data_IF_064457200070
#
_entry.id   IF_064457200070
#
_cell.length_a   1.000
_cell.length_b   1.000
_cell.length_c   1.000
_cell.angle_alpha   90.00
_cell.angle_beta   90.00
_cell.angle_gamma   90.00
#
_symmetry.space_group_name_H-M   'P 1'
#
loop_
_entity.id
_entity.type
_entity.pdbx_description
1 polymer ?
#
# COMPACT_ATOMS: atom_id res chain seq x y z
N UNK A 1 -13.65 -0.31 -25.47
CA UNK A 1 -12.21 -0.18 -25.88
C UNK A 1 -11.57 -1.17 -24.89
N UNK A 2 -10.46 -2.31 -25.39
CA UNK A 2 -10.06 -3.13 -24.48
C UNK A 2 -8.78 -2.36 -23.86
N UNK A 3 -9.36 -2.18 -22.77
CA UNK A 3 -7.84 -2.11 -21.34
C UNK A 3 -6.52 -2.93 -21.98
N UNK A 4 -5.52 -2.05 -22.23
CA UNK A 4 -4.45 -2.54 -23.04
C UNK A 4 -3.66 -3.67 -22.13
N UNK A 5 -3.10 -4.57 -22.73
CA UNK A 5 -2.12 -5.04 -22.17
C UNK A 5 -0.97 -5.18 -20.77
N UNK A 6 -2.14 -3.92 -19.85
CA UNK A 6 -1.68 -3.42 -18.65
C UNK A 6 -1.94 -4.71 -17.31
N UNK A 7 -0.45 -4.82 -16.67
CA UNK A 7 -1.42 -5.31 -15.47
C UNK A 7 -1.17 -4.84 -14.38
N UNK A 8 -1.51 -5.30 -12.93
CA UNK A 8 -1.95 -4.68 -11.94
C UNK A 8 -0.74 -5.48 -11.24
N UNK A 9 0.26 -4.77 -10.07
CA UNK A 9 0.67 -5.64 -9.13
C UNK A 9 0.46 -4.89 -7.66
N UNK A 10 -0.20 -5.72 -7.28
CA UNK A 10 -0.55 -4.97 -5.68
C UNK A 10 0.26 -5.54 -4.40
N UNK A 11 0.67 -4.87 -3.52
CA UNK A 11 1.88 -4.76 -2.78
C UNK A 11 1.13 -4.27 -1.36
N UNK A 12 1.13 -5.46 -0.34
CA UNK A 12 0.23 -5.80 0.65
C UNK A 12 1.52 -4.52 1.69
N UNK A 13 1.04 -4.29 2.78
CA UNK A 13 1.77 -3.52 4.18
C UNK A 13 2.05 -4.30 5.13
N UNK A 14 2.17 -3.85 6.18
CA UNK A 14 2.73 -4.74 7.76
C UNK A 14 1.44 -5.43 8.06
N UNK A 15 1.14 -5.86 8.56
CA UNK A 15 0.33 -7.02 9.36
C UNK A 15 -0.74 -7.56 8.07
N UNK A 16 -0.39 -7.63 7.25
CA UNK A 16 -1.29 -7.89 5.71
C UNK A 16 -0.34 -9.23 5.00
N UNK A 17 -1.03 -10.37 4.20
CA UNK A 17 -0.69 -10.40 3.33
C UNK A 17 -1.08 -10.34 1.60
N UNK A 18 -0.95 -10.89 1.09
CA UNK A 18 -1.64 -10.87 -0.48
C UNK A 18 -3.51 -11.43 -0.23
N UNK A 19 -3.75 -12.24 0.46
CA UNK A 19 -5.30 -12.33 0.77
C UNK A 19 -5.50 -10.51 0.93
N UNK A 20 -5.37 -10.07 1.28
CA UNK A 20 -5.64 -8.91 1.53
C UNK A 20 -6.11 -7.74 0.39
N UNK A 21 -5.91 -8.52 -0.66
CA UNK A 21 -6.03 -8.21 -1.80
C UNK A 21 -7.25 -8.62 -2.36
N UNK A 22 -7.64 -10.26 -2.06
CA UNK A 22 -8.76 -10.78 -2.25
C UNK A 22 -9.73 -10.36 -3.26
N UNK A 23 -10.65 -9.07 -3.22
CA UNK A 23 -11.52 -8.41 -3.51
C UNK A 23 -11.46 -7.34 -4.46
N UNK A 24 -10.13 -7.07 -4.00
CA UNK A 24 -9.38 -6.20 -5.47
C UNK A 24 -9.50 -6.84 -6.85
N UNK A 25 -8.44 -8.16 -6.59
CA UNK A 25 -8.54 -9.15 -7.31
C UNK A 25 -9.45 -9.18 -8.39
N UNK A 26 -10.37 -9.96 -7.16
CA UNK A 26 -11.88 -10.24 -8.28
C UNK A 26 -12.05 -9.20 -8.85
N UNK A 27 -12.29 -7.78 -8.45
CA UNK A 27 -13.03 -6.96 -9.69
C UNK A 27 -12.29 -6.62 -10.41
N UNK A 28 -10.94 -7.20 -10.24
CA UNK A 28 -9.87 -6.45 -11.61
C UNK A 28 -10.12 -7.40 -12.91
N UNK A 29 -10.42 -8.62 -12.39
CA UNK A 29 -9.94 -10.23 -13.16
C UNK A 29 -11.35 -10.06 -13.75
N UNK A 30 -12.11 -9.85 -13.07
CA UNK A 30 -13.67 -9.70 -13.58
C UNK A 30 -14.06 -8.62 -14.49
N UNK A 31 -12.89 -7.77 -14.70
CA UNK A 31 -13.06 -6.73 -15.95
C UNK A 31 -11.69 -6.97 -17.02
N UNK A 32 -11.27 -8.30 -17.18
CA UNK A 32 -9.97 -8.52 -18.05
C UNK A 32 -8.57 -7.91 -17.37
N UNK A 33 -8.60 -7.12 -16.23
CA UNK A 33 -7.29 -6.46 -16.08
C UNK A 33 -6.64 -7.80 -15.25
N UNK A 34 -5.51 -8.20 -15.40
CA UNK A 34 -4.69 -9.14 -14.96
C UNK A 34 -4.02 -8.92 -13.41
N UNK A 35 -4.01 -9.38 -12.10
CA UNK A 35 -3.81 -8.56 -11.13
C UNK A 35 -2.82 -9.92 -10.50
N UNK A 36 -1.71 -9.24 -9.89
CA UNK A 36 -0.62 -10.21 -9.05
C UNK A 36 -0.32 -9.60 -7.68
N UNK A 37 -0.90 -10.24 -6.56
CA UNK A 37 -0.28 -10.12 -5.70
C UNK A 37 1.10 -10.45 -5.28
N UNK A 38 2.53 -9.36 -5.05
CA UNK A 38 3.59 -9.81 -4.83
C UNK A 38 3.68 -9.82 -3.47
N UNK A 39 4.43 -11.04 -3.12
CA UNK A 39 5.02 -11.62 -1.26
C UNK A 39 5.45 -10.33 -1.00
N UNK A 40 5.60 -9.40 -0.25
CA UNK A 40 6.79 -9.04 1.03
C UNK A 40 7.20 -10.03 2.18
N UNK A 41 8.23 -10.32 2.23
CA UNK A 41 9.05 -10.96 3.54
C UNK A 41 8.49 -9.99 5.25
N UNK A 42 8.76 -8.33 4.47
CA UNK A 42 8.63 -8.09 5.72
C UNK A 42 9.43 -7.83 6.95
N UNK A 43 11.51 -8.13 6.27
CA UNK A 43 12.56 -8.78 7.18
C UNK A 43 13.00 -7.22 6.43
N UNK A 44 13.14 -6.58 5.70
CA UNK A 44 14.10 -4.96 5.21
C UNK A 44 13.51 -4.71 4.46
N UNK A 45 13.34 -3.21 4.61
CA UNK A 45 12.71 -2.34 3.00
C UNK A 45 13.55 -3.12 1.70
N UNK A 46 15.30 -3.12 2.01
CA UNK A 46 15.47 -3.81 1.04
C UNK A 46 15.26 -5.01 0.53
N UNK A 47 14.80 -6.16 1.17
CA UNK A 47 14.36 -7.17 0.67
C UNK A 47 13.29 -7.14 0.73
N UNK A 48 12.08 -6.31 0.98
CA UNK A 48 10.91 -6.54 -0.06
C UNK A 48 11.09 -5.77 -1.25
N UNK A 49 12.08 -4.94 -1.55
CA UNK A 49 11.78 -4.10 -2.46
C UNK A 49 12.54 -5.13 -3.51
N UNK A 50 13.37 -5.90 -3.23
CA UNK A 50 13.78 -7.23 -4.06
C UNK A 50 12.90 -8.34 -4.20
N UNK A 51 11.80 -8.45 -3.44
CA UNK A 51 10.75 -9.69 -3.61
C UNK A 51 9.78 -8.54 -4.67
N UNK A 52 9.72 -7.62 -4.38
CA UNK A 52 8.88 -6.81 -5.19
C UNK A 52 9.49 -7.18 -7.05
N UNK A 53 11.17 -6.66 -6.85
CA UNK A 53 11.44 -6.61 -8.48
C UNK A 53 11.56 -8.25 -8.78
N UNK A 54 11.86 -9.16 -7.81
CA UNK A 54 11.58 -10.59 -8.59
C UNK A 54 10.12 -10.92 -9.28
N UNK A 55 8.96 -10.45 -8.54
CA UNK A 55 7.54 -10.60 -8.79
C UNK A 55 7.20 -9.46 -10.49
N UNK A 56 8.04 -8.81 -10.57
CA UNK A 56 8.46 -7.49 -11.51
C UNK A 56 8.74 -8.17 -12.77
N UNK A 57 9.83 -8.82 -12.96
CA UNK A 57 10.69 -9.68 -13.53
C UNK A 57 9.67 -10.78 -14.57
N UNK A 58 8.93 -11.11 -13.78
CA UNK A 58 7.79 -12.11 -13.98
C UNK A 58 6.35 -11.73 -15.18
N UNK A 59 6.56 -10.02 -15.62
CA UNK A 59 5.58 -9.43 -15.90
C UNK A 59 6.21 -8.88 -17.40
N UNK A 60 5.28 -9.23 -18.37
CA UNK A 60 5.64 -9.01 -19.26
C UNK A 60 4.68 -7.48 -19.82
N UNK A 61 5.19 -6.23 -20.48
CA UNK A 61 4.40 -5.17 -20.77
C UNK A 61 3.90 -4.45 -19.68
N UNK A 62 3.67 -3.07 -19.52
CA UNK A 62 2.95 -2.28 -18.63
C UNK A 62 2.84 -2.63 -17.60
N UNK A 63 3.25 -1.95 -16.42
CA UNK A 63 2.95 -2.23 -15.29
C UNK A 63 2.47 -0.90 -14.28
N UNK A 64 1.08 -1.23 -13.77
CA UNK A 64 0.83 -0.21 -12.56
C UNK A 64 0.99 -1.10 -11.25
N UNK A 65 1.77 -0.23 -10.71
CA UNK A 65 2.38 -0.47 -8.96
C UNK A 65 1.12 -0.50 -8.30
N UNK A 66 0.21 -1.16 -7.09
CA UNK A 66 -0.56 -0.42 -6.15
C UNK A 66 0.10 -0.96 -4.71
N UNK A 67 0.13 0.01 -3.74
CA UNK A 67 0.53 -0.34 -2.63
C UNK A 67 -0.14 0.04 -1.26
N UNK A 68 -0.40 -0.44 -0.32
CA UNK A 68 -1.09 -0.12 0.75
C UNK A 68 0.33 -0.05 1.89
N UNK A 69 -0.61 1.06 2.52
CA UNK A 69 0.04 1.44 4.01
C UNK A 69 1.93 1.58 3.77
N UNK A 70 2.87 0.32 4.48
CA UNK A 70 4.32 0.49 4.31
C UNK A 70 4.35 0.43 3.11
N UNK A 71 4.01 -0.19 2.37
CA UNK A 71 4.42 -0.69 0.51
C UNK A 71 4.22 0.18 0.16
N UNK A 72 3.89 1.22 0.53
CA UNK A 72 4.05 2.74 -0.52
C UNK A 72 5.31 3.30 -0.67
N UNK A 73 6.11 2.63 0.34
CA UNK A 73 7.88 2.73 0.43
C UNK A 73 8.32 2.08 -0.18
N UNK A 74 7.80 0.69 -0.48
CA UNK A 74 8.24 -0.64 -0.99
C UNK A 74 7.79 -0.11 -2.72
N UNK A 75 6.99 0.41 -3.32
CA UNK A 75 6.45 0.68 -4.30
C UNK A 75 7.34 1.58 -5.12
N UNK A 76 7.64 2.79 -4.04
CA UNK A 76 8.81 3.91 -4.40
C UNK A 76 9.89 3.79 -5.13
N UNK A 77 10.27 2.67 -4.03
CA UNK A 77 11.39 2.60 -4.43
C UNK A 77 11.71 1.01 -5.38
N UNK A 78 10.89 0.92 -5.96
CA UNK A 78 10.76 -0.53 -6.83
C UNK A 78 11.93 0.17 -8.71
N UNK A 79 12.54 -0.79 -8.97
CA UNK A 79 13.07 -0.58 -9.91
C UNK A 79 13.04 -1.45 -11.20
N UNK A 80 11.82 -1.04 -12.34
CA UNK A 80 11.80 -2.14 -13.24
C UNK A 80 11.13 -0.39 -14.35
N UNK A 81 11.57 -0.91 -16.17
CA UNK A 81 11.42 0.13 -16.82
C UNK A 81 10.03 0.13 -17.36
N UNK A 82 9.07 -0.83 -17.31
CA UNK A 82 7.88 -1.48 -17.47
C UNK A 82 7.03 -0.92 -16.22
N UNK A 83 7.34 -0.02 -14.99
CA UNK A 83 6.37 0.58 -14.70
C UNK A 83 5.68 1.79 -15.68
N UNK A 84 4.62 2.01 -15.42
CA UNK A 84 4.12 3.40 -15.74
C UNK A 84 3.25 4.13 -14.92
N UNK A 85 2.84 3.71 -13.86
CA UNK A 85 2.11 4.22 -12.51
C UNK A 85 2.31 3.59 -11.82
N UNK A 86 1.94 4.45 -10.06
CA UNK A 86 2.00 4.47 -8.90
C UNK A 86 0.64 4.40 -8.48
N UNK A 87 0.05 3.76 -7.64
CA UNK A 87 -1.22 3.88 -6.77
C UNK A 87 -1.28 3.78 -5.39
N UNK A 88 -1.11 4.72 -4.39
CA UNK A 88 -0.70 4.78 -3.35
C UNK A 88 -2.38 4.37 -2.47
N UNK A 89 -2.28 3.76 -1.65
CA UNK A 89 -3.65 3.24 -1.04
C UNK A 89 -3.54 3.59 0.26
N UNK A 90 -4.21 4.58 1.45
CA UNK A 90 -3.75 4.60 2.44
C UNK A 90 -2.42 4.30 2.51
N UNK A 91 -1.53 4.77 2.06
CA UNK A 91 0.16 4.17 1.96
C UNK A 91 1.23 5.61 2.25
N UNK A 92 2.48 5.14 2.73
CA UNK A 92 3.44 5.81 3.16
C UNK A 92 4.06 6.17 2.06
N UNK A 93 4.68 7.37 1.57
CA UNK A 93 5.30 7.63 0.76
C UNK A 93 6.49 8.73 1.13
N UNK A 94 7.51 8.03 1.52
CA UNK A 94 9.04 8.93 2.12
C UNK A 94 9.54 9.33 1.02
N UNK A 95 10.26 10.49 1.34
CA UNK A 95 11.06 11.14 0.35
C UNK A 95 12.93 10.70 0.18
N UNK A 96 13.65 11.30 -0.07
CA UNK A 96 14.70 10.59 -0.48
C UNK A 96 15.53 11.21 0.62
N UNK A 97 16.04 10.16 1.43
CA UNK A 97 16.77 9.85 2.89
C UNK A 97 16.02 10.26 4.06
N UNK A 98 14.49 10.15 3.71
CA UNK A 98 13.62 9.82 4.73
C UNK A 98 13.32 8.42 5.15
N UNK A 99 13.09 7.88 6.49
CA UNK A 99 12.37 6.72 6.49
C UNK A 99 11.14 6.57 6.74
N UNK A 100 10.47 5.41 6.54
CA UNK A 100 9.18 5.51 6.98
C UNK A 100 8.10 6.08 8.26
N UNK A 101 9.09 4.84 9.61
CA UNK A 101 9.66 5.51 10.50
C UNK A 101 9.04 7.19 11.03
N UNK A 102 9.84 7.82 10.10
CA UNK A 102 10.23 9.79 10.15
C UNK A 102 8.77 10.03 9.71
N UNK A 103 7.98 9.34 8.33
CA UNK A 103 6.67 9.90 7.56
C UNK A 103 5.78 9.59 8.77
N UNK A 104 5.75 7.86 9.31
CA UNK A 104 4.68 7.76 10.06
C UNK A 104 3.75 8.55 11.23
N UNK A 105 5.17 8.71 11.81
CA UNK A 105 4.78 9.48 13.25
C UNK A 105 5.43 11.14 12.92
N UNK A 106 4.98 11.80 11.97
CA UNK A 106 5.00 13.31 11.26
C UNK A 106 4.24 14.00 11.97
N UNK A 107 3.22 13.46 12.49
CA UNK A 107 1.68 13.89 12.71
C UNK A 107 1.28 13.30 14.07
N UNK A 108 0.51 13.93 14.68
CA UNK A 108 -0.25 13.32 15.97
C UNK A 108 -1.31 12.24 15.78
N UNK A 109 -0.67 11.02 16.66
CA UNK A 109 -1.43 9.60 16.38
C UNK A 109 -2.59 9.97 16.56
N UNK A 110 -3.70 9.25 16.08
CA UNK A 110 -5.09 9.26 16.17
C UNK A 110 -5.06 8.48 17.82
N UNK A 111 -6.45 9.04 18.43
CA UNK A 111 -6.11 8.21 19.94
C UNK A 111 -6.60 7.14 20.18
N UNK A 112 -7.01 6.65 18.54
CA UNK A 112 -7.25 4.76 18.72
C UNK A 112 -6.35 4.12 18.49
N UNK A 113 -4.99 4.85 17.99
CA UNK A 113 -3.82 4.01 17.26
C UNK A 113 -3.56 3.38 18.17
N UNK A 114 -2.66 1.95 17.99
CA UNK A 114 -2.45 1.01 18.75
C UNK A 114 -0.61 1.68 19.23
N UNK A 115 -0.41 1.31 20.65
CA UNK A 115 0.89 1.52 20.71
C UNK A 115 1.71 0.40 20.08
N UNK A 116 2.93 0.63 19.04
CA UNK A 116 3.58 -0.27 18.74
C UNK A 116 5.21 -0.01 18.79
N UNK A 117 5.15 -0.94 19.44
CA UNK A 117 6.77 -1.76 20.02
C UNK A 117 6.70 -2.79 19.51
N UNK A 118 8.72 -3.02 19.50
CA UNK A 118 9.05 -4.07 18.75
C UNK A 118 9.30 -5.74 19.86
N UNK A 119 8.95 -6.46 19.33
CA UNK A 119 9.32 -7.96 20.07
C UNK A 119 10.88 -7.98 20.66
N UNK A 120 10.99 -9.10 21.57
CA UNK A 120 12.79 -9.21 22.10
C UNK A 120 13.18 -10.08 20.16
N UNK A 121 12.79 -9.81 19.31
CA UNK A 121 13.43 -10.56 17.87
C UNK A 121 13.11 -9.11 16.81
N UNK A 122 12.82 -8.05 17.53
CA UNK A 122 12.71 -6.42 16.74
C UNK A 122 11.64 -6.84 15.35
N UNK A 123 10.69 -7.53 15.94
CA UNK A 123 9.20 -7.64 15.06
C UNK A 123 8.04 -6.84 15.74
N UNK A 124 7.66 -6.45 15.12
CA UNK A 124 6.27 -5.10 15.39
C UNK A 124 5.22 -6.14 14.89
N UNK A 125 4.39 -6.53 15.97
CA UNK A 125 2.53 -7.46 16.04
C UNK A 125 1.74 -5.70 16.31
N UNK A 126 1.11 -6.18 15.98
CA UNK A 126 -0.27 -5.68 15.83
C UNK A 126 -1.32 -6.14 16.71
N UNK A 127 -1.72 -5.59 17.72
CA UNK A 127 -2.30 -6.09 18.93
C UNK A 127 -3.82 -6.65 18.43
N UNK A 128 -4.33 -7.57 18.65
CA UNK A 128 -5.86 -8.02 18.34
C UNK A 128 -6.72 -6.54 18.30
N UNK A 129 -6.84 -6.54 19.27
CA UNK A 129 -7.66 -4.93 19.58
C UNK A 129 -7.25 -4.15 19.20
N UNK A 130 -6.56 -3.81 17.93
CA UNK A 130 -6.05 -2.88 17.21
C UNK A 130 -7.08 -2.97 15.94
N UNK A 131 -7.09 -4.33 15.52
CA UNK A 131 -7.97 -4.62 14.50
C UNK A 131 -9.55 -3.47 14.34
N UNK A 132 -10.28 -4.15 15.09
CA UNK A 132 -11.56 -3.52 14.74
C UNK A 132 -11.34 -1.68 15.15
N UNK A 133 -10.37 -1.58 16.57
CA UNK A 133 -10.50 -0.13 16.66
C UNK A 133 -9.77 0.95 15.74
N UNK A 134 -8.96 0.65 15.12
CA UNK A 134 -7.84 1.09 13.88
C UNK A 134 -7.27 0.97 12.49
N UNK A 135 -7.29 -0.68 12.69
CA UNK A 135 -6.60 -0.89 11.24
C UNK A 135 -7.80 -1.36 10.17
N UNK A 136 -8.50 -1.92 11.06
CA UNK A 136 -10.29 -2.22 10.03
C UNK A 136 -11.41 -2.02 10.36
N UNK A 137 -11.64 -0.87 10.99
CA UNK A 137 -12.41 -0.26 12.21
C UNK A 137 -13.82 -0.90 11.27
N UNK A 138 -14.20 -0.59 9.53
CA UNK A 138 -15.56 -0.65 8.60
C UNK A 138 -15.40 -2.15 8.41
N UNK A 139 -14.69 -3.40 9.14
CA UNK A 139 -14.89 -4.89 8.12
C UNK A 139 -16.06 -5.64 9.87
N UNK A 140 -15.93 -6.62 9.07
CA UNK A 140 -16.84 -7.19 9.58
C UNK A 140 -16.05 -8.47 10.20
N UNK A 141 -16.67 -9.21 11.42
CA UNK A 141 -16.43 -9.78 12.20
C UNK A 141 -15.12 -10.78 11.58
N UNK A 142 -16.08 -11.71 10.85
CA UNK A 142 -15.46 -13.03 9.71
C UNK A 142 -14.02 -12.17 8.93
N UNK A 143 -14.36 -10.69 8.93
CA UNK A 143 -12.67 -10.71 7.65
C UNK A 143 -11.54 -10.04 8.94
N UNK A 144 -12.33 -9.44 10.40
CA UNK A 144 -11.23 -8.88 11.35
C UNK A 144 -10.49 -10.44 11.46
N UNK A 145 -11.62 -11.73 12.03
CA UNK A 145 -10.55 -12.74 11.81
C UNK A 145 -9.42 -13.53 11.57
N UNK A 146 -9.95 -12.98 9.90
CA UNK A 146 -8.73 -13.76 8.83
C UNK A 146 -7.63 -12.37 9.33
N UNK A 147 -7.89 -11.54 9.26
CA UNK A 147 -6.98 -10.35 9.26
C UNK A 147 -5.94 -10.78 10.16
N UNK A 148 -6.71 -10.90 11.21
CA UNK A 148 -5.63 -11.31 12.48
C UNK A 148 -5.14 -12.61 12.61
N UNK A 149 -5.78 -13.45 11.67
CA UNK A 149 -5.25 -14.86 11.95
C UNK A 149 -4.29 -15.09 10.80
N UNK A 150 -3.96 -14.01 9.67
CA UNK A 150 -3.00 -14.22 8.58
C UNK A 150 -1.63 -12.98 8.66
N UNK A 151 -2.11 -12.11 9.59
CA UNK A 151 -0.96 -11.05 10.41
C UNK A 151 0.07 -11.42 10.07
N UNK A 152 0.97 -10.62 9.15
CA UNK A 152 2.72 -10.80 9.13
C UNK A 152 3.49 -9.60 10.20
N UNK A 153 3.98 -9.93 11.09
CA UNK A 153 5.02 -8.96 12.24
C UNK A 153 5.89 -8.44 10.75
N UNK A 154 5.86 -6.72 10.89
CA UNK A 154 7.27 -6.13 10.32
C UNK A 154 8.33 -6.03 11.17
N UNK A 155 9.37 -6.44 10.46
CA UNK A 155 10.80 -5.85 11.51
C UNK A 155 10.87 -4.49 11.64
N UNK A 156 12.29 -4.15 12.69
CA UNK A 156 11.93 -2.47 12.34
C UNK A 156 13.20 -2.18 11.45
N UNK A 157 13.64 -2.79 10.69
CA UNK A 157 14.60 -2.71 9.83
C UNK A 157 13.47 -1.97 8.98
N UNK A 158 12.51 -2.54 8.61
CA UNK A 158 11.78 -2.22 7.33
C UNK A 158 11.09 -0.65 7.20
N UNK A 159 11.12 -0.11 8.82
CA UNK A 159 10.43 1.08 8.76
C UNK A 159 11.70 2.22 9.37
N UNK A 160 13.39 1.98 9.29
CA UNK A 160 14.29 2.47 10.14
C UNK A 160 15.15 2.58 8.76
N UNK A 161 15.05 2.13 7.74
CA UNK A 161 16.06 2.61 6.90
C UNK A 161 15.75 3.45 6.18
N UNK A 162 16.62 4.52 5.53
CA UNK A 162 16.34 5.92 5.28
C UNK A 162 16.05 4.95 3.50
N UNK A 163 14.92 6.05 2.90
CA UNK A 163 14.99 5.74 1.14
C UNK A 163 15.34 6.40 0.14
N UNK A 164 15.91 5.52 -1.16
CA UNK A 164 16.89 6.51 -2.24
C UNK A 164 15.63 7.19 -2.37
N UNK A 165 15.96 8.04 -3.59
CA UNK A 165 15.37 8.71 -4.79
C UNK A 165 13.94 8.09 -4.94
N UNK A 166 12.72 8.60 -4.80
CA UNK A 166 11.60 7.72 -4.91
C UNK A 166 11.12 7.81 -6.31
N UNK A 167 10.72 6.61 -6.97
CA UNK A 167 10.40 6.67 -8.77
C UNK A 167 8.49 7.61 -8.39
N UNK A 168 7.91 8.19 -7.18
CA UNK A 168 7.06 8.98 -7.44
C UNK A 168 7.27 10.29 -8.20
N UNK A 169 8.85 10.31 -7.99
CA UNK A 169 9.34 12.01 -8.43
C UNK A 169 9.58 11.86 -10.18
N UNK A 170 9.23 10.82 -10.62
CA UNK A 170 9.28 10.11 -12.23
C UNK A 170 7.84 9.79 -13.14
N UNK A 171 7.37 9.21 -12.52
CA UNK A 171 6.40 8.23 -12.56
C UNK A 171 5.02 8.53 -11.76
N UNK A 172 4.12 8.86 -12.94
CA UNK A 172 2.57 9.49 -12.45
C UNK A 172 2.01 8.76 -11.58
N UNK A 173 1.22 9.76 -10.37
CA UNK A 173 1.25 9.04 -9.13
C UNK A 173 -0.68 9.58 -8.62
N UNK A 174 -1.28 8.06 -8.49
CA UNK A 174 -2.49 8.09 -7.77
C UNK A 174 -2.61 8.05 -6.27
N UNK A 175 -3.25 8.68 -5.37
CA UNK A 175 -3.44 8.65 -4.01
C UNK A 175 -4.72 8.16 -3.38
N UNK A 176 -5.16 7.61 -3.10
CA UNK A 176 -6.45 7.19 -1.96
C UNK A 176 -6.55 7.56 -0.83
N UNK A 177 -6.67 8.69 -0.65
CA UNK A 177 -6.80 9.48 0.80
C UNK A 177 -7.39 8.93 1.58
N UNK A 178 -7.52 8.08 2.97
CA UNK A 178 -8.29 7.53 3.70
C UNK A 178 -9.02 8.33 4.69
N UNK A 179 -10.18 9.08 4.67
CA UNK A 179 -10.35 10.19 5.47
C UNK A 179 -10.57 9.47 7.02
N UNK A 180 -11.14 8.47 7.03
CA UNK A 180 -11.40 8.02 8.46
C UNK A 180 -10.08 6.97 9.12
N UNK A 181 -8.95 7.36 8.37
CA UNK A 181 -8.12 6.05 8.67
C UNK A 181 -7.27 6.62 10.50
N UNK A 182 -7.49 5.62 10.81
CA UNK A 182 -6.50 6.08 12.14
C UNK A 182 -5.12 5.32 12.71
N UNK A 183 -4.79 4.65 11.36
CA UNK A 183 -3.42 4.29 11.57
C UNK A 183 -2.11 5.61 11.21
N UNK A 184 -2.66 5.82 9.58
CA UNK A 184 -1.96 6.90 9.36
C UNK A 184 -3.12 8.20 8.83
N UNK A 185 -2.96 8.67 10.12
CA UNK A 185 -3.62 10.23 10.47
C UNK A 185 -4.20 10.55 8.58
N UNK A 186 -4.89 11.24 8.26
CA UNK A 186 -5.53 12.32 6.70
C UNK A 186 -4.38 13.27 7.23
N UNK A 187 -4.25 13.91 7.73
CA UNK A 187 -3.26 15.03 8.02
C UNK A 187 -1.35 14.84 7.13
N UNK A 188 -1.08 13.44 7.44
CA UNK A 188 -0.08 12.46 6.73
C UNK A 188 -0.15 12.11 5.75
N UNK A 189 -1.20 11.89 5.19
CA UNK A 189 -1.39 11.58 3.70
C UNK A 189 -1.87 12.22 3.07
N UNK A 190 -2.35 13.39 3.46
CA UNK A 190 -2.10 14.54 2.61
C UNK A 190 -0.69 15.68 2.27
N UNK A 191 -0.72 15.44 2.88
CA UNK A 191 0.94 16.09 3.46
C UNK A 191 1.60 15.18 1.84
N UNK A 192 1.88 14.00 2.00
CA UNK A 192 2.38 13.13 1.19
C UNK A 192 1.89 13.03 -0.13
N UNK A 193 0.80 12.86 -0.35
CA UNK A 193 0.34 13.22 -1.53
C UNK A 193 0.26 14.56 -2.37
N UNK A 194 0.48 15.54 -1.82
CA UNK A 194 0.69 16.98 -2.30
C UNK A 194 1.84 16.93 -2.59
N UNK A 195 2.85 16.57 -1.74
CA UNK A 195 4.12 16.91 -1.91
C UNK A 195 5.02 15.94 -2.99
N UNK A 196 3.91 14.69 -3.54
CA UNK A 196 4.02 13.98 -5.00
C UNK A 196 3.61 14.49 -6.01
N UNK A 197 2.82 15.61 -5.91
CA UNK A 197 2.26 16.08 -6.80
C UNK A 197 1.10 15.04 -7.57
N UNK A 198 0.77 14.15 -6.69
CA UNK A 198 -0.41 13.12 -6.83
C UNK A 198 -1.75 13.51 -7.66
N UNK A 199 -2.03 12.44 -8.10
CA UNK A 199 -3.85 12.19 -8.35
C UNK A 199 -4.56 12.63 -7.29
N UNK A 200 -5.19 12.78 -6.01
CA UNK A 200 -5.95 12.69 -4.71
C UNK A 200 -7.37 12.11 -4.85
N UNK A 201 -7.53 10.81 -4.85
CA UNK A 201 -8.74 11.05 -4.81
C UNK A 201 -9.51 10.26 -2.66
N UNK A 202 -9.77 11.77 -1.78
CA UNK A 202 -10.50 11.30 -0.82
C UNK A 202 -11.92 10.81 -0.57
N UNK A 203 -11.80 9.56 0.19
CA UNK A 203 -13.14 8.86 0.52
C UNK A 203 -13.05 8.48 1.96
N UNK A 204 -14.06 8.58 2.36
CA UNK A 204 -14.85 8.49 3.58
C UNK A 204 -14.27 6.60 3.83
N UNK A 205 -12.92 6.25 4.23
CA UNK A 205 -12.76 4.26 4.40
C UNK A 205 -11.44 4.87 5.24
N UNK A 206 -12.04 3.50 5.98
CA UNK A 206 -10.54 2.99 7.30
C UNK A 206 -8.95 2.60 6.44
N UNK A 207 -8.23 2.40 7.23
CA UNK A 207 -6.84 2.10 6.78
C UNK A 207 -6.80 0.61 6.00
N UNK A 208 -7.68 0.01 6.01
CA UNK A 208 -7.69 -1.05 5.14
C UNK A 208 -9.01 -1.20 4.14
N UNK A 209 -8.99 -0.30 3.42
CA UNK A 209 -10.27 -0.18 2.03
C UNK A 209 -9.64 -1.19 1.05
N UNK A 210 -9.15 -1.88 0.90
CA UNK A 210 -8.57 -3.37 0.30
C UNK A 210 -9.92 -4.28 0.51
N UNK A 211 -9.77 -4.53 1.83
CA UNK A 211 -11.26 -5.16 1.99
C UNK A 211 -12.08 -4.82 2.65
N UNK A 212 -12.17 -3.54 3.17
CA UNK A 212 -14.01 -2.64 3.16
C UNK A 212 -14.25 -1.97 2.33
N UNK A 213 -13.64 -1.45 1.24
CA UNK A 213 -14.39 -0.81 0.60
C UNK A 213 -13.53 -0.84 -1.08
N UNK A 214 -13.44 -2.56 -1.59
CA UNK A 214 -12.81 -2.71 -2.41
C UNK A 214 -13.05 -2.08 -3.94
N UNK A 215 -13.99 -1.66 -4.39
CA UNK A 215 -14.95 -0.63 -5.15
C UNK A 215 -13.92 0.65 -5.31
N UNK A 216 -14.07 0.69 -4.24
CA UNK A 216 -13.02 2.40 -4.37
C UNK A 216 -11.54 2.08 -4.91
N UNK A 217 -11.13 0.54 -4.25
CA UNK A 217 -9.79 0.92 -4.16
C UNK A 217 -9.19 0.12 -6.07
N UNK A 218 -10.44 -0.65 -6.72
CA UNK A 218 -10.54 -0.71 -7.97
C UNK A 218 -10.72 0.30 -8.96
N UNK A 219 -11.60 1.49 -8.34
CA UNK A 219 -11.77 2.79 -9.51
C UNK A 219 -10.23 3.40 -8.99
N UNK A 220 -9.48 3.44 -8.25
CA UNK A 220 -8.33 4.60 -8.31
C UNK A 220 -7.53 3.41 -9.21
N UNK A 221 -7.44 2.59 -9.41
CA UNK A 221 -6.28 1.30 -9.93
C UNK A 221 -6.86 1.52 -11.13
N UNK A 222 -8.48 1.62 -11.94
CA UNK A 222 -8.46 1.71 -13.13
C UNK A 222 -8.50 3.08 -13.62
N UNK A 223 -8.80 4.01 -12.51
CA UNK A 223 -8.33 5.68 -13.24
C UNK A 223 -6.71 5.92 -13.81
N UNK A 224 -5.49 5.08 -12.96
CA UNK A 224 -4.29 5.06 -13.46
C UNK A 224 -3.78 4.16 -14.78
N UNK A 225 -4.77 3.19 -14.82
CA UNK A 225 -4.74 2.33 -15.95
C UNK A 225 -5.02 2.73 -17.38
N UNK A 226 -6.24 3.87 -17.50
CA UNK A 226 -6.67 4.48 -18.33
C UNK A 226 -5.72 5.70 -18.37
N UNK A 227 -5.12 6.42 -17.87
CA UNK A 227 -3.87 7.15 -18.30
C UNK A 227 -2.31 6.70 -18.84
N UNK A 228 -2.60 5.57 -18.22
CA UNK A 228 -1.66 4.45 -19.04
C UNK A 228 -1.53 4.12 -20.29
N UNK A 229 -3.03 3.80 -20.55
CA UNK A 229 -3.35 2.96 -22.11
C UNK A 229 -3.51 4.09 -23.35
N UNK A 230 -3.28 5.59 -22.83
CA UNK A 230 -3.44 6.50 -23.81
C UNK A 230 -2.35 7.14 -23.92
N UNK A 231 -1.14 6.99 -23.73
CA UNK A 231 0.21 7.13 -24.00
C UNK A 231 0.96 6.15 -24.49
#
# INVERSE_FOLDING_TARGET
MAIGNVSVVLVHGAWADGSSWSKVIERLEGQGIRAVAAPLPLTSLQDDVAALNRTLERIDGPVVLAGHAYAGAVIGSAHAENIKALVYVTALAPDEGETVGEVFYRAEPHPQAPRLAPDQHGLIWLPDEAFPAAFAQHAASQELAVLRAVQRPIAVACIGEPVGRPLWKDVPSWFLLAEDDRMIVPATQRYMAERMKATIKPHAVDHTPSVTAPTVVADIIRDAIRSVSYN
#
